data_IF_458856902613
#
_entry.id   IF_458856902613
#
_cell.length_a   1.000
_cell.length_b   1.000
_cell.length_c   1.000
_cell.angle_alpha   90.00
_cell.angle_beta   90.00
_cell.angle_gamma   90.00
#
_symmetry.space_group_name_H-M   'P 1'
#
loop_
_entity.id
_entity.type
_entity.pdbx_description
1 polymer ?
#
# COMPACT_ATOMS: atom_id res chain seq x y z
N UNK A 1 -19.50 -8.49 -8.75
CA UNK A 1 -19.53 -7.31 -8.96
C UNK A 1 -18.63 -6.05 -9.23
N UNK A 2 -17.56 -5.99 -8.21
CA UNK A 2 -17.08 -5.18 -8.43
C UNK A 2 -15.55 -4.78 -9.68
N UNK A 3 -15.48 -6.36 -10.03
CA UNK A 3 -14.86 -6.34 -11.40
C UNK A 3 -15.73 -6.14 -13.02
N UNK A 4 -17.02 -6.20 -12.44
CA UNK A 4 -17.94 -5.40 -13.66
C UNK A 4 -17.87 -4.29 -13.53
N UNK A 5 -17.90 -3.64 -12.41
CA UNK A 5 -18.06 -2.46 -12.44
C UNK A 5 -16.90 -1.29 -12.96
N UNK A 6 -15.55 -1.98 -12.37
CA UNK A 6 -14.30 -2.01 -13.11
C UNK A 6 -14.09 -1.40 -14.74
N UNK A 7 -15.03 -2.48 -15.22
CA UNK A 7 -14.95 -2.66 -16.80
C UNK A 7 -16.28 -1.91 -17.28
N UNK A 8 -16.92 -1.44 -16.66
CA UNK A 8 -18.27 -0.38 -16.97
C UNK A 8 -17.52 1.17 -16.89
N UNK A 9 -17.06 1.59 -17.90
CA UNK A 9 -16.76 3.13 -18.47
C UNK A 9 -17.85 4.06 -17.71
N UNK A 10 -19.07 3.86 -17.35
CA UNK A 10 -19.79 4.50 -16.73
C UNK A 10 -19.47 4.51 -15.62
N UNK A 11 -18.98 6.17 -14.90
CA UNK A 11 -19.81 6.41 -13.10
C UNK A 11 -20.81 5.66 -12.38
N UNK A 12 -20.85 5.16 -11.53
CA UNK A 12 -21.61 4.82 -10.61
C UNK A 12 -22.52 5.87 -9.61
N UNK A 13 -21.72 7.31 -9.47
CA UNK A 13 -21.64 8.39 -8.93
C UNK A 13 -23.28 9.28 -10.30
N UNK A 14 -24.44 9.22 -9.43
CA UNK A 14 -25.46 10.20 -10.21
C UNK A 14 -25.55 11.53 -9.76
N UNK A 15 -25.82 12.41 -10.73
CA UNK A 15 -25.43 13.97 -10.31
C UNK A 15 -26.93 14.14 -10.04
N UNK A 16 -26.84 14.93 -8.82
CA UNK A 16 -27.82 15.30 -8.24
C UNK A 16 -28.25 14.27 -7.37
N UNK A 17 -27.81 13.24 -6.84
CA UNK A 17 -28.39 12.62 -5.67
C UNK A 17 -28.15 13.20 -4.54
N UNK A 18 -28.71 12.88 -3.65
CA UNK A 18 -28.47 12.51 -2.05
C UNK A 18 -27.60 11.52 -1.69
N UNK A 19 -25.80 12.06 -1.15
CA UNK A 19 -25.54 10.79 -0.29
C UNK A 19 -25.20 11.15 0.79
N UNK A 20 -24.89 10.16 1.70
CA UNK A 20 -24.54 9.97 3.14
C UNK A 20 -23.25 11.66 2.94
N UNK A 21 -23.53 12.15 4.84
CA UNK A 21 -22.06 12.67 4.79
C UNK A 21 -20.84 12.20 4.43
N UNK A 22 -20.77 10.68 5.26
CA UNK A 22 -19.74 9.86 5.24
C UNK A 22 -19.14 9.41 3.63
N UNK A 23 -20.45 8.90 2.81
CA UNK A 23 -19.85 8.82 1.57
C UNK A 23 -19.65 10.35 1.14
N UNK A 24 -19.85 11.50 1.41
CA UNK A 24 -19.00 12.93 0.52
C UNK A 24 -17.81 12.67 1.34
N UNK A 25 -17.30 13.11 2.39
CA UNK A 25 -16.15 12.33 3.17
C UNK A 25 -15.20 11.73 2.72
N UNK A 26 -15.68 10.27 2.30
CA UNK A 26 -14.48 9.85 2.04
C UNK A 26 -14.17 9.80 0.62
N UNK A 27 -15.26 10.27 -0.19
CA UNK A 27 -14.98 10.58 -1.80
C UNK A 27 -14.32 12.10 -1.90
N UNK A 28 -14.73 12.81 -0.77
CA UNK A 28 -14.06 13.99 -1.24
C UNK A 28 -11.86 13.75 -0.25
N UNK A 29 -11.77 12.68 -0.37
CA UNK A 29 -10.12 12.72 0.27
C UNK A 29 -9.72 12.42 -1.15
N UNK A 30 -10.18 11.37 -2.18
CA UNK A 30 -9.88 11.36 -3.34
C UNK A 30 -9.81 12.04 -4.44
N UNK A 31 -11.26 13.01 -4.22
CA UNK A 31 -11.02 14.25 -5.15
C UNK A 31 -10.33 15.39 -4.64
N UNK A 32 -9.55 15.10 -3.24
CA UNK A 32 -8.48 16.28 -3.11
C UNK A 32 -7.55 15.51 -3.69
N UNK A 33 -6.89 14.86 -3.50
CA UNK A 33 -5.72 13.81 -4.23
C UNK A 33 -5.63 13.91 -5.70
N UNK A 34 -6.98 13.67 -6.73
CA UNK A 34 -6.91 14.32 -7.99
C UNK A 34 -6.59 15.49 -7.91
N UNK A 35 -6.76 16.78 -7.21
CA UNK A 35 -6.80 18.07 -7.83
C UNK A 35 -5.61 17.96 -7.27
N UNK A 36 -4.76 18.14 -5.84
CA UNK A 36 -3.24 18.09 -5.49
C UNK A 36 -2.57 17.72 -6.59
N UNK A 37 -2.94 16.20 -7.32
CA UNK A 37 -1.76 15.25 -8.64
C UNK A 37 -1.82 16.34 -9.56
N UNK A 38 -2.77 17.06 -10.14
CA UNK A 38 -3.25 17.55 -11.13
C UNK A 38 -2.71 18.97 -11.27
N UNK A 39 -2.28 19.72 -9.78
CA UNK A 39 -1.26 20.96 -9.19
C UNK A 39 -0.06 20.92 -9.06
N UNK A 40 0.16 20.15 -8.18
CA UNK A 40 1.61 19.64 -8.17
C UNK A 40 2.22 18.35 -8.95
N UNK A 41 1.46 17.94 -9.72
CA UNK A 41 2.39 16.25 -10.71
C UNK A 41 1.96 14.98 -9.86
N UNK A 42 2.54 14.24 -10.46
CA UNK A 42 1.91 12.79 -9.80
C UNK A 42 2.50 12.13 -9.06
N UNK A 43 3.30 13.08 -8.88
CA UNK A 43 4.81 12.20 -7.80
C UNK A 43 4.14 13.16 -6.39
N UNK A 44 3.54 14.11 -6.23
CA UNK A 44 2.83 14.53 -4.87
C UNK A 44 2.21 13.35 -3.91
N UNK A 45 1.61 12.77 -4.27
CA UNK A 45 0.52 11.62 -3.65
C UNK A 45 0.79 10.49 -4.81
N UNK A 46 1.61 9.45 -4.32
CA UNK A 46 1.35 8.13 -5.28
C UNK A 46 1.24 6.55 -4.15
N UNK A 47 0.19 6.63 -3.42
CA UNK A 47 -0.08 5.89 -2.49
C UNK A 47 -0.90 6.22 -1.37
N UNK A 48 -2.29 5.25 -1.76
CA UNK A 48 -3.29 4.70 -1.10
C UNK A 48 -3.32 3.82 0.00
N UNK A 49 -3.15 3.95 1.21
CA UNK A 49 -2.64 2.39 2.59
C UNK A 49 -3.95 2.19 2.82
N UNK A 50 -4.42 0.82 3.12
CA UNK A 50 -6.05 0.40 3.43
C UNK A 50 -5.44 -0.30 4.57
N UNK A 51 -5.70 -0.17 5.72
CA UNK A 51 -6.04 -0.32 7.04
C UNK A 51 -6.83 -1.98 6.82
N UNK A 52 -6.63 -2.80 7.57
CA UNK A 52 -7.38 -4.36 7.52
C UNK A 52 -7.58 -5.11 6.26
N UNK A 53 -6.88 -5.03 5.53
CA UNK A 53 -6.97 -5.86 4.25
C UNK A 53 -7.41 -7.67 4.59
N UNK A 54 -8.43 -7.76 4.70
CA UNK A 54 -8.60 -8.82 4.71
C UNK A 54 -9.07 -9.98 3.58
N UNK A 55 -9.53 -9.32 2.70
CA UNK A 55 -10.11 -10.03 1.21
C UNK A 55 -9.67 -8.73 0.30
N UNK A 56 -9.59 -9.93 -0.84
CA UNK A 56 -9.75 -9.04 -2.46
C UNK A 56 -10.53 -7.74 -2.58
N UNK A 57 -11.62 -8.15 -2.23
CA UNK A 57 -12.92 -7.07 -1.79
C UNK A 57 -11.76 -5.62 -1.92
N UNK A 58 -11.77 -5.46 -0.66
CA UNK A 58 -11.06 -4.40 -0.04
C UNK A 58 -10.09 -3.73 -0.89
N UNK A 59 -9.32 -4.49 -1.93
CA UNK A 59 -8.42 -3.70 -3.02
C UNK A 59 -9.23 -3.10 -4.06
N UNK A 60 -10.05 -3.99 -4.59
CA UNK A 60 -11.69 -3.96 -5.50
C UNK A 60 -12.12 -2.08 -5.23
N UNK A 61 -12.56 -2.35 -4.69
CA UNK A 61 -13.37 -1.14 -3.29
C UNK A 61 -12.65 -0.33 -3.61
N UNK A 62 -11.63 0.02 -3.00
CA UNK A 62 -10.66 1.22 -3.62
C UNK A 62 -10.41 1.10 -4.86
N UNK A 63 -10.12 0.96 -5.79
CA UNK A 63 -10.13 0.40 -7.11
C UNK A 63 -11.49 1.87 -7.86
N UNK A 64 -12.97 0.90 -7.09
CA UNK A 64 -13.76 1.72 -7.58
C UNK A 64 -13.93 2.93 -6.87
N UNK A 65 -13.69 3.38 -5.94
CA UNK A 65 -13.49 4.52 -5.49
C UNK A 65 -12.82 5.95 -6.07
N UNK A 66 -11.18 5.24 -6.68
CA UNK A 66 -10.37 6.06 -7.27
C UNK A 66 -11.37 6.12 -8.78
N UNK A 67 -11.71 5.05 -9.55
CA UNK A 67 -12.55 5.00 -10.92
C UNK A 67 -13.73 6.38 -10.61
N UNK A 68 -14.51 6.37 -9.52
CA UNK A 68 -15.59 7.21 -9.06
C UNK A 68 -15.16 8.77 -9.48
N UNK A 69 -13.88 8.80 -8.79
CA UNK A 69 -12.98 9.76 -8.33
C UNK A 69 -12.04 10.82 -9.71
N UNK A 70 -12.06 10.39 -10.21
CA UNK A 70 -11.00 10.25 -11.85
C UNK A 70 -9.32 9.92 -11.54
N UNK A 71 -9.41 9.66 -11.11
CA UNK A 71 -7.95 8.90 -10.04
C UNK A 71 -7.69 7.39 -10.87
N UNK A 72 -8.82 6.71 -11.40
CA UNK A 72 -8.63 5.77 -12.29
C UNK A 72 -8.87 6.36 -13.90
N UNK A 73 -7.89 6.17 -14.83
CA UNK A 73 -8.06 6.32 -16.38
C UNK A 73 -8.09 5.20 -17.04
N UNK A 74 -9.32 5.20 -17.80
CA UNK A 74 -10.07 4.37 -18.51
C UNK A 74 -10.75 3.26 -17.99
N UNK A 75 -11.51 1.91 -18.28
CA UNK A 75 -12.04 1.16 -17.69
C UNK A 75 -10.87 -0.14 -18.02
N UNK A 76 -11.40 -1.11 -17.38
CA UNK A 76 -10.35 -2.58 -17.10
C UNK A 76 -10.05 -3.40 -18.37
N UNK A 77 -11.23 -3.02 -19.46
CA UNK A 77 -11.12 -3.48 -20.88
C UNK A 77 -10.00 -2.85 -21.80
N UNK A 78 -9.70 -1.43 -21.28
CA UNK A 78 -9.09 -0.31 -22.30
C UNK A 78 -8.05 -0.25 -21.87
N UNK A 79 -7.33 -0.44 -20.94
CA UNK A 79 -5.98 -0.36 -20.98
C UNK A 79 -6.38 0.52 -19.71
N UNK A 80 -7.00 0.24 -18.50
CA UNK A 80 -6.90 0.95 -16.87
C UNK A 80 -5.55 1.61 -16.36
N UNK A 81 -5.46 2.38 -15.98
CA UNK A 81 -4.50 2.99 -15.06
C UNK A 81 -4.98 3.64 -13.46
N UNK A 82 -4.60 3.19 -12.72
CA UNK A 82 -4.28 3.84 -11.18
C UNK A 82 -3.68 4.99 -10.87
N UNK A 83 -3.82 6.04 -10.59
CA UNK A 83 -2.90 7.50 -10.65
C UNK A 83 -2.90 7.16 -8.94
N UNK A 84 -3.00 6.36 -7.58
CA UNK A 84 -2.11 6.05 -6.80
C UNK A 84 -2.60 4.37 -6.58
N UNK A 85 -1.10 4.01 -6.54
CA UNK A 85 -1.15 3.07 -5.76
C UNK A 85 -1.66 1.93 -4.18
N UNK A 86 -2.32 1.13 -5.00
CA UNK A 86 -3.32 0.68 -3.95
C UNK A 86 -2.55 0.03 -2.70
N UNK A 87 -1.95 0.11 -1.60
CA UNK A 87 -1.50 -1.15 -0.78
C UNK A 87 -1.86 -1.00 0.34
N UNK A 88 -2.04 -2.59 0.15
CA UNK A 88 -2.63 -3.28 1.56
C UNK A 88 -2.05 -3.08 2.45
N UNK A 89 -2.72 -3.24 3.85
CA UNK A 89 -2.01 -2.96 5.43
C UNK A 89 -2.53 -4.95 6.03
N UNK A 90 -1.56 -5.48 5.89
CA UNK A 90 -1.39 -6.73 7.21
C UNK A 90 -1.34 -6.70 8.30
N UNK A 91 -2.01 -6.50 8.94
CA UNK A 91 -2.11 -6.07 10.28
C UNK A 91 -2.18 -6.98 11.67
N UNK A 92 -3.10 -8.17 11.53
CA UNK A 92 -3.30 -9.00 12.32
C UNK A 92 -2.06 -10.78 12.15
N UNK A 93 -2.41 -11.49 12.91
CA UNK A 93 -1.71 -13.02 12.11
C UNK A 93 -1.85 -12.97 11.55
N UNK A 94 -3.41 -13.45 11.67
CA UNK A 94 -4.10 -13.96 10.43
C UNK A 94 -4.16 -13.09 9.18
N UNK A 95 -4.08 -12.02 8.96
CA UNK A 95 -3.88 -11.40 7.97
C UNK A 95 -2.18 -11.52 7.09
N UNK A 96 -1.69 -11.25 8.45
CA UNK A 96 0.24 -12.13 7.43
C UNK A 96 0.15 -13.24 7.14
N UNK A 97 -0.78 -14.39 7.81
CA UNK A 97 -0.60 -15.46 6.96
C UNK A 97 -1.49 -15.91 5.55
N UNK A 98 -2.55 -14.95 5.56
CA UNK A 98 -3.45 -15.16 3.77
C UNK A 98 -2.79 -14.14 3.28
N UNK A 99 -2.08 -13.24 3.66
CA UNK A 99 -1.19 -12.25 2.49
C UNK A 99 -1.19 -12.62 0.92
N UNK A 100 -0.70 -13.26 0.84
CA UNK A 100 0.09 -14.20 0.03
C UNK A 100 -0.96 -14.78 -0.94
N UNK A 101 -1.58 -15.65 -0.55
CA UNK A 101 -3.44 -15.81 -0.96
C UNK A 101 -4.52 -14.99 -1.06
N UNK A 102 -4.34 -13.76 -0.65
CA UNK A 102 -5.06 -12.38 -1.03
C UNK A 102 -4.93 -11.74 -2.35
N UNK A 103 -3.28 -11.48 -2.30
CA UNK A 103 -2.45 -10.72 -3.24
C UNK A 103 -2.21 -11.84 -4.57
N UNK A 104 -2.48 -13.48 -4.14
CA UNK A 104 -2.67 -14.30 -5.56
C UNK A 104 -3.98 -14.00 -5.85
N UNK A 105 -5.02 -13.83 -5.18
CA UNK A 105 -6.56 -14.37 -5.68
C UNK A 105 -6.77 -12.51 -6.62
N UNK A 106 -6.12 -11.46 -6.21
CA UNK A 106 -5.98 -10.27 -6.53
C UNK A 106 -5.60 -10.22 -7.87
N UNK A 107 -4.26 -11.25 -8.31
CA UNK A 107 -3.56 -10.45 -9.69
C UNK A 107 -3.92 -11.69 -10.40
N UNK A 108 -4.76 -12.61 -9.92
CA UNK A 108 -5.19 -13.66 -10.75
C UNK A 108 -6.70 -13.48 -11.11
N UNK A 109 -7.38 -11.87 -11.34
CA UNK A 109 -8.49 -11.59 -11.56
C UNK A 109 -8.09 -10.82 -12.86
N UNK A 110 -9.07 -11.30 -13.94
CA UNK A 110 -9.08 -10.60 -15.47
C UNK A 110 -9.16 -9.14 -15.50
N UNK A 111 -7.35 -8.90 -16.00
CA UNK A 111 -7.66 -7.31 -16.14
C UNK A 111 -6.34 -6.65 -15.06
N UNK A 112 -6.07 -7.21 -13.95
CA UNK A 112 -5.85 -6.59 -12.50
C UNK A 112 -4.37 -6.58 -12.67
N UNK A 113 -3.67 -7.63 -13.28
CA UNK A 113 -2.19 -7.63 -13.65
C UNK A 113 -1.54 -6.47 -14.79
N UNK A 114 -2.90 -6.18 -15.54
CA UNK A 114 -2.58 -4.96 -16.71
C UNK A 114 -2.45 -3.77 -16.14
N UNK A 115 -3.66 -3.75 -15.18
CA UNK A 115 -3.96 -2.71 -14.41
C UNK A 115 -2.36 -2.28 -13.72
N UNK A 116 -2.04 -2.70 -13.09
CA UNK A 116 -1.18 -2.58 -11.66
C UNK A 116 0.03 -2.49 -13.11
N UNK A 117 0.48 -3.00 -13.85
CA UNK A 117 1.89 -2.98 -14.80
C UNK A 117 1.56 -1.39 -15.38
N UNK A 118 0.52 -1.08 -16.12
CA UNK A 118 -0.03 0.58 -16.81
C UNK A 118 0.30 1.24 -15.64
N UNK A 119 0.35 1.02 -14.59
CA UNK A 119 -0.04 1.68 -13.38
C UNK A 119 1.33 2.34 -12.44
N UNK A 120 2.59 1.69 -13.35
CA UNK A 120 3.80 1.92 -13.08
C UNK A 120 4.66 0.71 -12.96
N UNK A 121 3.81 -0.64 -12.35
CA UNK A 121 4.69 -1.58 -12.30
C UNK A 121 5.22 -2.08 -10.94
N UNK A 122 4.81 -1.23 -9.73
CA UNK A 122 5.28 -1.07 -8.64
C UNK A 122 3.93 -1.68 -7.91
N UNK A 123 4.24 -2.50 -6.75
CA UNK A 123 2.76 -3.02 -5.70
C UNK A 123 3.60 -2.81 -4.09
N UNK A 124 3.60 -2.31 -3.51
CA UNK A 124 3.84 -1.76 -2.28
C UNK A 124 2.69 -2.78 -1.23
N UNK A 125 3.15 -3.08 -0.33
CA UNK A 125 2.45 -4.04 0.68
C UNK A 125 2.62 -4.11 2.34
N UNK A 126 2.37 -3.30 2.34
CA UNK A 126 2.27 -3.01 3.74
C UNK A 126 2.22 -3.85 5.29
N UNK A 127 3.24 -4.42 6.14
CA UNK A 127 2.90 -5.32 7.55
C UNK A 127 3.05 -4.73 8.59
N UNK A 128 2.55 -5.30 9.57
CA UNK A 128 1.97 -4.30 10.34
C UNK A 128 2.42 -5.47 11.78
N UNK A 129 3.32 -4.48 12.13
CA UNK A 129 4.25 -4.91 13.40
C UNK A 129 3.62 -4.87 14.84
N UNK A 130 2.98 -3.83 14.82
CA UNK A 130 2.05 -3.24 16.63
C UNK A 130 0.87 -4.34 16.83
N UNK A 131 0.55 -3.93 15.08
CA UNK A 131 -1.12 -4.64 15.58
C UNK A 131 -0.93 -6.24 15.77
N UNK A 132 -0.39 -7.11 14.86
CA UNK A 132 0.24 -8.32 14.63
C UNK A 132 1.27 -8.55 16.17
N UNK A 133 1.97 -7.50 16.95
CA UNK A 133 2.56 -7.96 18.44
C UNK A 133 1.06 -7.51 19.58
N UNK A 134 0.46 -7.24 19.53
CA UNK A 134 -0.73 -7.02 20.31
C UNK A 134 -1.83 -8.34 20.37
N UNK A 135 -1.63 -8.73 18.82
CA UNK A 135 -2.33 -10.10 18.29
C UNK A 135 -2.14 -11.31 18.96
N UNK A 136 -0.36 -12.03 18.64
CA UNK A 136 0.01 -12.95 18.70
C UNK A 136 1.44 -12.65 19.59
N UNK A 137 1.86 -11.71 19.78
CA UNK A 137 2.79 -11.31 20.72
C UNK A 137 4.12 -11.55 19.82
N UNK A 138 5.26 -11.15 20.49
CA UNK A 138 6.92 -10.46 19.76
C UNK A 138 7.07 -11.41 19.10
N UNK A 139 6.93 -12.79 19.47
CA UNK A 139 7.49 -14.09 18.98
C UNK A 139 6.78 -14.83 17.99
N UNK A 140 5.44 -14.95 18.02
CA UNK A 140 4.51 -15.01 17.08
C UNK A 140 4.63 -14.09 15.94
N UNK A 141 4.53 -12.76 15.71
CA UNK A 141 4.36 -11.41 15.32
C UNK A 141 6.01 -11.27 14.26
N UNK A 142 6.68 -12.07 15.02
CA UNK A 142 7.99 -11.31 14.24
C UNK A 142 8.12 -12.69 13.33
N UNK A 143 7.83 -13.76 13.58
CA UNK A 143 7.71 -15.56 12.98
C UNK A 143 7.15 -14.64 11.78
N UNK A 144 5.55 -14.47 11.93
CA UNK A 144 4.34 -14.39 11.03
C UNK A 144 5.12 -12.99 10.20
N UNK A 145 5.50 -12.61 10.22
CA UNK A 145 6.09 -11.22 9.47
C UNK A 145 7.15 -11.46 8.55
N UNK A 146 8.33 -12.81 8.97
CA UNK A 146 9.11 -13.34 8.19
C UNK A 146 8.30 -14.32 7.51
N UNK A 147 7.64 -14.99 7.56
CA UNK A 147 7.42 -15.74 6.52
C UNK A 147 6.25 -15.13 5.54
N UNK A 148 5.53 -14.30 5.96
CA UNK A 148 5.06 -13.21 5.43
C UNK A 148 5.52 -12.63 3.61
N UNK A 149 7.14 -12.23 4.28
CA UNK A 149 7.43 -11.53 3.51
C UNK A 149 8.14 -12.25 2.58
N UNK A 150 8.67 -13.68 2.98
CA UNK A 150 8.77 -15.42 1.91
C UNK A 150 8.28 -15.30 1.14
N UNK A 151 7.14 -15.62 1.53
CA UNK A 151 5.68 -15.71 0.74
C UNK A 151 5.65 -15.12 -0.49
N UNK A 152 4.94 -13.71 0.20
CA UNK A 152 4.65 -12.32 -0.88
C UNK A 152 5.58 -12.52 -2.26
N UNK A 153 7.08 -12.28 -1.88
CA UNK A 153 8.38 -12.20 -2.45
C UNK A 153 8.55 -13.52 -3.25
N UNK A 154 8.07 -14.75 -2.95
CA UNK A 154 8.00 -16.13 -4.20
C UNK A 154 6.69 -15.43 -4.77
N UNK A 155 5.56 -15.47 -4.38
CA UNK A 155 4.59 -14.70 -4.90
C UNK A 155 4.80 -13.89 -6.51
N UNK A 156 5.61 -12.74 -6.07
CA UNK A 156 5.94 -11.53 -7.28
C UNK A 156 6.65 -12.47 -8.04
N UNK A 157 7.79 -13.17 -7.66
CA UNK A 157 8.58 -14.17 -8.85
C UNK A 157 7.36 -14.43 -9.89
N UNK A 158 6.14 -15.32 -9.81
CA UNK A 158 5.62 -15.46 -10.74
C UNK A 158 4.50 -14.52 -11.59
N UNK A 159 4.82 -13.10 -11.05
CA UNK A 159 4.07 -11.98 -11.51
C UNK A 159 4.67 -10.99 -12.31
N UNK A 160 4.71 -11.38 -13.89
CA UNK A 160 5.59 -10.51 -14.91
C UNK A 160 5.24 -9.14 -15.10
N UNK A 161 6.09 -7.87 -14.93
CA UNK A 161 5.73 -6.96 -15.00
C UNK A 161 5.54 -6.16 -13.61
N UNK A 162 5.63 -6.70 -12.73
CA UNK A 162 4.83 -5.75 -11.30
C UNK A 162 5.73 -6.59 -10.27
N UNK A 163 6.90 -5.21 -9.58
CA UNK A 163 7.81 -5.34 -8.82
C UNK A 163 7.18 -5.03 -7.37
N UNK A 164 7.36 -5.94 -6.36
CA UNK A 164 7.04 -5.83 -5.17
C UNK A 164 8.12 -5.10 -4.34
N UNK A 165 7.98 -4.40 -3.40
CA UNK A 165 8.20 -3.68 -2.33
C UNK A 165 7.58 -4.01 -0.99
N UNK A 166 8.37 -4.29 -0.32
CA UNK A 166 7.76 -4.52 1.01
C UNK A 166 7.78 -3.04 1.93
N UNK A 167 7.02 -2.63 2.80
CA UNK A 167 6.82 -1.49 3.65
C UNK A 167 6.55 -1.87 4.58
N UNK A 168 7.31 -2.01 5.73
CA UNK A 168 7.44 -2.17 7.19
C UNK A 168 6.79 -0.89 8.01
N UNK A 169 5.97 -0.92 8.25
CA UNK A 169 5.10 -0.46 9.26
C UNK A 169 5.95 -0.36 11.20
N UNK A 170 6.82 -0.37 11.01
CA UNK A 170 7.82 -1.01 12.35
C UNK A 170 7.39 0.85 13.23
N UNK A 171 6.51 0.44 14.27
CA UNK A 171 6.71 1.58 14.82
C UNK A 171 7.65 1.31 15.99
N UNK A 172 8.70 0.91 15.86
CA UNK A 172 9.14 0.49 17.20
C UNK A 172 11.36 0.23 16.78
N UNK A 173 11.92 -0.47 16.58
CA UNK A 173 13.49 -0.47 16.78
C UNK A 173 13.82 0.05 15.79
N UNK A 174 13.46 0.29 14.56
CA UNK A 174 14.49 0.95 13.40
C UNK A 174 14.29 2.25 13.53
N UNK A 175 14.11 2.54 14.39
CA UNK A 175 14.45 3.98 14.60
C UNK A 175 14.11 4.65 16.29
N UNK A 176 13.74 4.39 17.02
CA UNK A 176 13.88 4.28 18.29
C UNK A 176 15.18 3.66 18.69
N UNK A 177 16.06 4.58 19.29
CA UNK A 177 17.57 4.52 19.55
C UNK A 177 18.08 3.48 19.58
N UNK A 178 18.15 2.49 18.67
CA UNK A 178 18.66 0.99 18.70
C UNK A 178 19.33 0.99 17.59
N UNK A 179 19.14 0.66 16.34
CA UNK A 179 20.24 0.06 16.11
C UNK A 179 20.18 1.02 14.33
N UNK A 180 21.09 1.33 13.40
CA UNK A 180 21.57 1.90 12.67
C UNK A 180 20.53 1.31 11.26
N UNK A 181 20.31 1.82 10.43
CA UNK A 181 18.84 1.42 9.70
C UNK A 181 19.47 -0.06 8.41
N UNK A 182 20.96 0.02 8.57
CA UNK A 182 21.57 -0.99 7.79
C UNK A 182 21.48 -2.56 8.37
N UNK A 183 21.77 -2.52 10.05
CA UNK A 183 21.10 -3.68 10.72
C UNK A 183 19.88 -3.94 10.63
N UNK A 184 18.83 -3.07 10.22
CA UNK A 184 17.37 -3.75 10.08
C UNK A 184 16.96 -4.32 8.38
N UNK A 185 17.95 -3.41 7.55
CA UNK A 185 17.86 -3.95 6.48
C UNK A 185 18.68 -5.56 6.29
N UNK A 186 19.50 -5.96 7.32
CA UNK A 186 20.71 -7.72 7.20
C UNK A 186 19.37 -7.96 7.67
N UNK A 187 18.43 -7.80 8.81
CA UNK A 187 17.68 -8.95 9.47
C UNK A 187 16.50 -8.82 8.69
N UNK A 188 16.14 -8.82 7.18
CA UNK A 188 15.33 -8.85 6.72
C UNK A 188 15.44 -10.11 5.88
N UNK A 189 14.12 -10.66 5.96
CA UNK A 189 14.65 -12.33 5.36
C UNK A 189 15.16 -12.02 3.74
N UNK A 190 16.38 -12.89 2.97
CA UNK A 190 16.68 -13.37 1.92
C UNK A 190 16.07 -13.06 0.60
N UNK A 191 16.15 -12.27 -0.48
CA UNK A 191 15.71 -11.26 -1.43
C UNK A 191 14.39 -10.59 -1.01
N UNK A 192 14.09 -10.07 0.03
CA UNK A 192 12.72 -9.10 0.35
C UNK A 192 13.35 -7.61 0.06
N UNK A 193 14.87 -7.54 0.28
CA UNK A 193 15.06 -5.80 -0.15
C UNK A 193 16.00 -6.31 -1.45
N UNK A 194 15.25 -5.84 -2.70
CA UNK A 194 16.15 -5.32 -4.17
C UNK A 194 16.55 -3.86 -4.20
N UNK A 195 17.13 -3.48 -3.90
CA UNK A 195 17.46 -1.82 -4.07
C UNK A 195 16.42 -1.17 -3.33
N UNK A 196 15.70 -1.71 -2.69
CA UNK A 196 14.18 -0.85 -2.22
C UNK A 196 13.78 -1.45 -0.81
N UNK A 197 13.98 -0.40 0.29
CA UNK A 197 12.84 -0.91 1.25
C UNK A 197 12.25 0.27 1.91
N UNK A 198 11.01 0.36 2.15
CA UNK A 198 10.23 1.23 2.78
C UNK A 198 9.99 1.04 4.66
N UNK A 199 10.61 2.29 5.05
CA UNK A 199 10.36 1.72 6.31
C UNK A 199 9.19 3.11 7.11
N UNK A 200 8.33 3.20 7.97
CA UNK A 200 7.61 4.21 8.72
C UNK A 200 8.58 4.69 10.06
N UNK A 201 9.14 5.85 9.67
CA UNK A 201 9.49 6.36 11.27
C UNK A 201 8.48 6.84 12.26
N UNK A 202 9.10 6.52 13.32
CA UNK A 202 7.71 7.54 14.42
C UNK A 202 8.26 8.85 14.46
N UNK A 203 7.22 9.84 15.04
CA UNK A 203 7.41 11.29 14.77
C UNK A 203 8.10 11.62 16.11
N UNK A 204 8.45 10.54 17.08
CA UNK A 204 9.69 10.97 18.06
C UNK A 204 11.34 10.76 17.29
N UNK A 205 11.46 9.82 16.43
CA UNK A 205 12.48 9.89 15.48
C UNK A 205 12.30 10.84 14.64
N UNK A 206 11.29 11.41 14.00
CA UNK A 206 11.46 12.50 13.41
C UNK A 206 11.70 13.81 13.52
N UNK A 207 11.18 14.13 14.76
CA UNK A 207 11.96 15.00 15.92
C UNK A 207 12.97 14.91 16.34
N UNK A 208 13.48 14.23 16.64
CA UNK A 208 15.01 13.94 17.22
C UNK A 208 16.27 14.20 15.46
N UNK A 209 15.72 13.83 14.62
CA UNK A 209 16.43 13.66 13.39
C UNK A 209 16.37 15.31 12.32
N UNK A 210 15.00 15.43 12.67
CA UNK A 210 14.65 16.92 11.86
C UNK A 210 14.52 18.19 12.26
N UNK A 211 14.26 17.73 13.65
CA UNK A 211 13.82 18.94 14.74
C UNK A 211 14.92 20.39 14.72
N UNK A 212 15.83 20.59 14.51
CA UNK A 212 16.38 21.46 13.97
C UNK A 212 16.97 21.53 12.66
N UNK A 213 17.57 22.75 11.60
CA UNK A 213 18.00 22.45 10.15
C UNK A 213 19.56 21.88 10.18
N UNK A 214 20.14 21.93 11.32
CA UNK A 214 21.64 21.80 11.30
C UNK A 214 20.85 20.08 11.46
N UNK A 215 20.38 19.92 11.84
CA UNK A 215 19.98 18.46 12.48
C UNK A 215 19.82 17.57 11.30
N UNK A 216 18.42 18.07 10.37
CA UNK A 216 18.00 17.82 9.44
C UNK A 216 19.00 17.58 8.01
N UNK A 217 19.83 18.30 7.95
CA UNK A 217 20.89 18.47 6.92
C UNK A 217 22.04 16.85 7.43
N UNK A 218 22.57 17.13 8.58
CA UNK A 218 23.57 16.19 9.19
C UNK A 218 22.81 14.80 8.62
N UNK A 219 21.74 14.28 8.79
CA UNK A 219 20.64 13.80 8.67
C UNK A 219 20.17 12.88 7.19
N UNK A 220 20.62 13.80 6.48
CA UNK A 220 19.88 13.77 4.97
C UNK A 220 21.26 13.91 3.64
N UNK A 221 22.47 14.49 4.31
CA UNK A 221 23.56 14.58 3.74
C UNK A 221 24.54 13.37 3.66
#
# INVERSE_FOLDING_TARGET
LLISLLKDARNLRVLGAEYSEKCHSELGVFEKANDLIKIFGPEVIRHYIISHTEEVSDLLEVAVLQKETGLMHSSLDFGAKLKLVIVPLFETIEDLRKSDTIMRKFYDLAGVADLMRHSGGLQDIMLGYSDSNKDGGVLTSSWEVYQASTNLVNLFKEIKGVTLRLFHGRGGTVGRGGGPSYQAILAQPPNTVRGQIRLTEQGEIISNKYGTPELGRLNLE
#
